data_IF_558678142595
#
_entry.id   IF_558678142595
#
_cell.length_a   1.000
_cell.length_b   1.000
_cell.length_c   1.000
_cell.angle_alpha   90.00
_cell.angle_beta   90.00
_cell.angle_gamma   90.00
#
_symmetry.space_group_name_H-M   'P 1'
#
loop_
_entity.id
_entity.type
_entity.pdbx_description
1 polymer ?
#
# COMPACT_ATOMS: atom_id res chain seq x y z
N UNK A 1 8.46 1.87 0.48
CA UNK A 1 7.86 0.73 -0.07
C UNK A 1 9.65 0.05 -0.18
N UNK A 2 10.93 0.40 -0.43
CA UNK A 2 12.28 -0.43 -0.87
C UNK A 2 12.28 -1.27 0.60
N UNK A 3 12.03 -0.15 1.90
CA UNK A 3 11.91 -1.15 3.01
C UNK A 3 10.79 -2.23 3.10
N UNK A 4 9.84 -2.20 2.95
CA UNK A 4 8.58 -3.07 2.85
C UNK A 4 9.24 -4.48 1.89
N UNK A 5 9.66 -3.95 0.71
CA UNK A 5 10.47 -4.98 -0.07
C UNK A 5 11.41 -6.17 0.52
N UNK A 6 12.37 -5.36 1.01
CA UNK A 6 13.83 -5.81 1.46
C UNK A 6 13.08 -6.84 2.95
N UNK A 7 12.28 -6.13 3.85
CA UNK A 7 11.80 -6.92 4.91
C UNK A 7 10.66 -8.23 4.51
N UNK A 8 10.23 -8.50 3.80
CA UNK A 8 9.42 -9.26 2.90
C UNK A 8 10.72 -10.42 2.61
N UNK A 9 11.79 -9.75 2.01
CA UNK A 9 12.85 -10.59 1.27
C UNK A 9 13.87 -11.35 2.56
N UNK A 10 13.77 -10.38 3.64
CA UNK A 10 14.96 -10.29 4.67
C UNK A 10 13.77 -11.94 5.56
N UNK A 11 12.68 -11.80 5.54
CA UNK A 11 11.88 -12.83 5.78
C UNK A 11 11.97 -14.37 4.93
N UNK A 12 12.53 -14.09 4.05
CA UNK A 12 13.47 -15.75 2.97
C UNK A 12 12.09 -15.76 1.87
N UNK A 13 11.36 -14.47 2.05
CA UNK A 13 10.20 -14.55 0.90
C UNK A 13 10.50 -14.06 -0.54
N UNK A 14 10.51 -14.38 -1.74
CA UNK A 14 10.43 -13.69 -2.75
C UNK A 14 9.65 -13.34 -3.30
N UNK A 15 8.55 -11.92 -2.91
CA UNK A 15 7.02 -11.83 -3.39
C UNK A 15 6.90 -11.49 -5.09
N UNK A 16 6.01 -12.14 -5.22
CA UNK A 16 5.11 -11.22 -7.07
C UNK A 16 5.30 -9.45 -6.99
N UNK A 17 6.43 -8.37 -7.21
CA UNK A 17 6.05 -6.84 -7.22
C UNK A 17 5.96 -6.51 -8.44
N UNK A 18 4.24 -6.35 -8.39
CA UNK A 18 3.53 -5.04 -9.86
C UNK A 18 4.06 -3.87 -9.47
N UNK A 19 4.55 -3.62 -10.24
CA UNK A 19 4.86 -1.68 -10.65
C UNK A 19 2.89 -0.98 -10.49
N UNK A 20 2.88 -0.81 -10.00
CA UNK A 20 1.32 -0.33 -9.73
C UNK A 20 1.06 0.66 -10.93
N UNK A 21 1.87 1.77 -10.96
CA UNK A 21 1.98 3.01 -12.10
C UNK A 21 1.71 2.68 -13.40
N UNK A 22 2.46 1.67 -13.75
CA UNK A 22 2.50 0.98 -15.29
C UNK A 22 1.26 -0.48 -15.40
N UNK A 23 1.15 -0.97 -14.10
CA UNK A 23 0.06 -2.18 -14.26
C UNK A 23 -0.93 -2.27 -12.82
N UNK A 24 -1.64 -0.78 -13.16
CA UNK A 24 -2.76 -0.58 -12.25
C UNK A 24 -3.66 -1.52 -11.88
N UNK A 25 -4.01 -2.03 -10.55
CA UNK A 25 -5.08 -3.00 -9.71
C UNK A 25 -6.71 -2.53 -10.91
N UNK A 26 -7.21 -3.65 -11.17
CA UNK A 26 -8.79 -3.38 -11.90
C UNK A 26 -9.63 -2.77 -10.59
N UNK A 27 -10.90 -2.12 -11.01
CA UNK A 27 -11.24 -1.54 -9.97
C UNK A 27 -11.75 -1.99 -8.82
N UNK A 28 -12.44 -3.54 -9.34
CA UNK A 28 -12.42 -4.44 -8.43
C UNK A 28 -11.43 -5.13 -7.21
N UNK A 29 -10.44 -5.14 -8.17
CA UNK A 29 -8.98 -5.72 -7.20
C UNK A 29 -8.45 -4.29 -6.00
N UNK A 30 -8.66 -2.84 -6.43
CA UNK A 30 -8.77 -1.86 -5.68
C UNK A 30 -9.26 -1.64 -4.65
N UNK A 31 -10.61 -1.99 -4.90
CA UNK A 31 -11.73 -2.28 -3.57
C UNK A 31 -11.41 -3.37 -3.01
N UNK A 32 -11.15 -4.72 -3.22
CA UNK A 32 -10.89 -5.77 -2.61
C UNK A 32 -9.31 -5.15 -1.17
N UNK A 33 -8.42 -4.50 -2.07
CA UNK A 33 -7.10 -4.23 -1.59
C UNK A 33 -7.32 -3.59 -0.51
N UNK A 34 -8.03 -2.14 -0.90
CA UNK A 34 -8.42 -1.33 0.35
C UNK A 34 -9.50 -2.31 1.84
N UNK A 35 -10.55 -2.51 1.50
CA UNK A 35 -11.54 -3.36 2.35
C UNK A 35 -10.70 -4.66 3.31
N UNK A 36 -9.48 -5.13 2.20
CA UNK A 36 -8.85 -6.31 3.36
C UNK A 36 -7.94 -5.87 4.09
N UNK A 37 -7.19 -4.51 4.01
CA UNK A 37 -6.37 -3.72 4.59
C UNK A 37 -7.43 -3.34 5.86
N UNK A 38 -8.25 -3.41 5.47
CA UNK A 38 -8.99 -2.09 6.75
C UNK A 38 -9.40 -0.63 6.89
N UNK A 39 -9.46 -0.57 5.42
CA UNK A 39 -9.03 0.82 5.09
C UNK A 39 -10.07 1.68 4.58
N UNK A 40 -10.59 2.43 4.80
CA UNK A 40 -11.43 3.43 3.90
C UNK A 40 -10.85 3.58 2.54
N UNK A 41 -11.37 4.22 1.59
CA UNK A 41 -11.03 4.58 0.28
C UNK A 41 -10.12 6.02 0.50
N UNK A 42 -10.75 6.51 1.56
CA UNK A 42 -9.80 7.89 1.67
C UNK A 42 -8.30 7.64 2.40
N UNK A 43 -8.31 6.69 3.07
CA UNK A 43 -7.44 6.59 3.33
C UNK A 43 -6.02 5.57 2.80
N UNK A 44 -6.73 4.93 1.57
CA UNK A 44 -5.77 4.34 0.48
C UNK A 44 -5.44 5.59 -0.61
N UNK A 45 -5.90 6.95 -0.62
CA UNK A 45 -5.38 7.71 -1.19
C UNK A 45 -3.52 8.60 -1.09
N UNK A 46 -2.84 8.65 -1.78
CA UNK A 46 -1.74 9.60 -1.44
C UNK A 46 -1.74 10.93 -2.06
N UNK A 47 -1.26 11.29 -0.91
CA UNK A 47 -1.42 13.09 -0.77
C UNK A 47 -0.36 13.63 -1.25
N UNK A 48 0.92 13.50 -0.64
CA UNK A 48 1.75 14.00 -0.95
C UNK A 48 2.44 13.46 -2.15
N UNK A 49 3.16 14.79 -2.87
CA UNK A 49 3.50 14.26 -4.81
C UNK A 49 2.50 13.64 -5.12
N UNK A 50 1.63 14.28 -5.40
CA UNK A 50 0.26 13.67 -6.35
C UNK A 50 -0.47 14.73 -6.95
N UNK A 51 -0.99 14.87 -7.73
CA UNK A 51 -1.99 16.03 -7.79
C UNK A 51 -2.92 15.90 -6.81
N UNK A 52 -3.23 15.09 -5.78
CA UNK A 52 -4.14 15.39 -4.93
C UNK A 52 -5.01 16.49 -4.29
N UNK A 53 -4.33 17.57 -4.20
CA UNK A 53 -5.10 18.93 -3.67
C UNK A 53 -5.64 19.69 -5.07
N UNK A 54 -4.58 19.76 -6.32
CA UNK A 54 -5.14 20.53 -7.77
C UNK A 54 -6.53 19.65 -8.24
N UNK A 55 -7.20 17.92 -7.78
CA UNK A 55 -7.66 17.62 -8.39
C UNK A 55 -9.07 17.77 -7.15
N UNK A 56 -9.02 18.04 -6.26
CA UNK A 56 -10.05 18.99 -4.96
C UNK A 56 -10.21 17.59 -4.30
N UNK A 57 -9.60 16.41 -3.86
CA UNK A 57 -9.55 15.27 -3.21
C UNK A 57 -9.34 15.15 -2.34
N UNK A 58 -9.10 17.05 -1.35
CA UNK A 58 -9.47 17.47 -0.24
C UNK A 58 -10.75 17.45 0.39
N UNK A 59 -11.73 17.42 -0.69
CA UNK A 59 -13.50 17.88 -0.69
C UNK A 59 -13.80 16.63 0.03
N UNK A 60 -14.67 16.88 1.58
CA UNK A 60 -15.03 15.62 2.45
C UNK A 60 -16.30 15.01 1.61
N UNK A 61 -16.98 16.04 1.02
CA UNK A 61 -18.17 15.63 0.29
C UNK A 61 -18.07 14.62 -1.27
N UNK A 62 -16.89 14.07 -1.38
CA UNK A 62 -16.50 13.29 -2.25
C UNK A 62 -16.65 11.64 -1.98
N UNK A 63 -18.10 11.27 -2.51
CA UNK A 63 -18.15 9.48 -2.83
C UNK A 63 -16.66 8.73 -2.96
N UNK A 64 -16.81 7.31 -1.96
CA UNK A 64 -15.96 6.52 -2.45
C UNK A 64 -15.51 6.17 -4.08
N UNK A 65 -16.87 6.27 -5.11
CA UNK A 65 -16.81 4.97 -6.22
C UNK A 65 -16.04 7.05 -6.85
N UNK A 66 -16.20 8.55 -6.57
CA UNK A 66 -14.98 9.11 -7.11
C UNK A 66 -13.53 9.23 -6.81
N UNK A 67 -13.36 9.06 -5.63
CA UNK A 67 -12.18 8.35 -5.30
C UNK A 67 -11.59 7.34 -6.44
N UNK A 68 -12.50 6.61 -5.93
CA UNK A 68 -11.68 5.10 -6.73
C UNK A 68 -11.46 5.57 -8.51
N UNK A 69 -12.53 6.26 -8.87
CA UNK A 69 -12.10 6.77 -10.19
C UNK A 69 -10.64 7.79 -10.61
N UNK A 70 -10.69 8.54 -9.66
CA UNK A 70 -9.71 9.68 -9.63
C UNK A 70 -8.05 8.15 -9.34
N UNK A 71 -8.39 7.73 -8.21
CA UNK A 71 -6.94 6.22 -8.13
C UNK A 71 -6.73 5.41 -9.60
N UNK A 72 -7.55 5.05 -10.48
CA UNK A 72 -7.88 4.41 -11.40
C UNK A 72 -7.06 5.08 -12.49
N UNK A 73 -7.63 6.35 -12.88
CA UNK A 73 -7.11 7.56 -13.72
C UNK A 73 -6.12 7.97 -13.71
N UNK A 74 -5.31 8.02 -12.17
CA UNK A 74 -4.51 8.36 -12.10
C UNK A 74 -3.62 7.64 -11.22
N UNK A 75 -3.13 6.26 -11.16
CA UNK A 75 -2.55 5.66 -10.39
C UNK A 75 -1.00 6.06 -9.62
N UNK A 76 -0.85 6.88 -9.44
CA UNK A 76 0.32 7.84 -8.68
C UNK A 76 -0.67 7.97 -7.21
N UNK A 77 -1.87 8.73 -7.30
CA UNK A 77 -3.08 8.92 -6.26
C UNK A 77 -2.84 7.52 -5.42
N UNK A 78 -2.99 6.18 -5.74
CA UNK A 78 -2.99 5.03 -4.94
C UNK A 78 -1.40 4.77 -3.75
N UNK A 79 -2.14 4.90 -2.86
CA UNK A 79 -1.23 4.90 -2.05
C UNK A 79 -0.23 3.36 -1.71
N UNK A 80 1.10 3.45 -1.28
CA UNK A 80 1.89 2.53 -1.65
C UNK A 80 3.04 2.55 0.12
N UNK A 81 3.34 1.08 -0.32
CA UNK A 81 2.81 -0.14 -0.98
C UNK A 81 1.84 -0.88 -0.03
N UNK A 82 0.96 -1.50 -0.74
CA UNK A 82 -0.04 -2.67 -0.37
C UNK A 82 0.45 -3.92 -0.48
N UNK A 83 0.55 -4.71 0.41
CA UNK A 83 0.83 -6.45 0.65
C UNK A 83 -0.08 -6.88 0.49
N UNK A 84 -0.16 -7.97 0.01
CA UNK A 84 -1.24 -9.01 0.10
C UNK A 84 -0.41 -10.60 0.31
N UNK A 85 -0.99 -11.20 1.21
CA UNK A 85 -0.73 -12.15 1.68
C UNK A 85 -1.77 -13.58 1.90
N UNK A 86 -1.97 -14.86 1.60
CA UNK A 86 -3.11 -15.23 2.21
C UNK A 86 -3.72 -15.29 3.76
N UNK A 87 -2.67 -14.60 4.39
CA UNK A 87 -3.57 -14.23 5.81
C UNK A 87 -4.24 -12.83 5.88
N UNK A 88 -4.06 -12.14 5.05
CA UNK A 88 -4.44 -10.70 4.77
C UNK A 88 -3.68 -9.42 3.86
N UNK A 89 -4.28 -8.37 3.98
CA UNK A 89 -3.53 -7.42 3.23
C UNK A 89 -3.30 -6.14 4.26
N UNK A 90 -2.01 -5.07 3.83
CA UNK A 90 -2.14 -3.76 4.48
C UNK A 90 -1.41 -2.97 3.35
N UNK A 91 -1.81 -1.94 3.43
CA UNK A 91 -0.84 -0.69 3.14
C UNK A 91 -0.15 -0.64 4.06
N UNK A 92 1.71 -0.90 3.90
CA UNK A 92 2.38 -0.97 4.76
C UNK A 92 3.55 0.17 5.20
N UNK A 93 2.40 1.45 5.65
CA UNK A 93 3.07 2.33 6.28
C UNK A 93 2.68 2.76 7.63
N UNK A 94 3.11 2.76 8.88
CA UNK A 94 5.13 2.69 8.07
C UNK A 94 5.20 1.41 7.75
N UNK A 95 6.47 0.86 6.76
CA UNK A 95 6.94 -0.30 6.36
C UNK A 95 6.94 -1.51 7.36
N UNK A 96 7.20 -1.16 8.51
CA UNK A 96 6.96 -2.67 9.59
C UNK A 96 5.71 -3.40 9.85
N UNK A 97 4.57 -2.42 9.25
CA UNK A 97 3.57 -3.03 9.19
C UNK A 97 3.47 -4.02 7.87
N UNK A 98 3.90 -4.32 7.33
CA UNK A 98 3.94 -5.44 6.85
C UNK A 98 4.61 -7.04 7.76
N UNK A 99 5.49 -6.54 9.04
CA UNK A 99 5.94 -7.95 9.78
C UNK A 99 4.44 -8.83 10.56
N UNK A 100 3.64 -7.50 10.25
CA UNK A 100 1.90 -8.45 11.04
C UNK A 100 1.46 -9.67 9.78
N UNK A 101 2.18 -9.80 8.55
CA UNK A 101 1.26 -10.67 7.56
C UNK A 101 1.91 -11.89 7.78
N UNK A 102 2.94 -12.31 8.40
CA UNK A 102 3.62 -13.48 7.69
C UNK A 102 3.67 -14.30 8.85
N UNK A 103 2.94 -15.82 8.95
CA UNK A 103 2.74 -16.34 10.03
C UNK A 103 4.46 -17.05 10.85
N UNK A 104 5.26 -16.35 11.32
CA UNK A 104 6.43 -17.31 11.99
C UNK A 104 7.69 -16.96 11.01
N UNK A 105 8.13 -15.94 10.65
CA UNK A 105 9.26 -15.87 9.44
C UNK A 105 10.18 -14.49 9.99
N UNK A 106 9.61 -13.94 11.33
CA UNK A 106 11.17 -13.16 11.75
C UNK A 106 12.20 -14.03 11.98
N UNK A 107 13.13 -14.09 11.77
CA UNK A 107 14.23 -15.08 11.90
C UNK A 107 15.55 -14.20 12.35
N UNK A 108 15.56 -12.94 13.14
CA UNK A 108 16.73 -12.02 13.03
C UNK A 108 16.06 -10.39 12.86
N UNK A 109 17.23 -9.78 13.35
CA UNK A 109 16.76 -8.21 13.45
C UNK A 109 17.03 -7.87 12.38
N UNK A 110 15.98 -6.93 12.16
CA UNK A 110 15.86 -6.21 10.77
C UNK A 110 16.57 -5.01 10.95
N UNK A 111 17.17 -3.79 9.97
CA UNK A 111 17.29 -2.54 10.43
C UNK A 111 17.15 -1.71 9.50
N UNK A 112 16.23 -0.61 9.43
CA UNK A 112 15.66 -0.05 8.62
C UNK A 112 16.59 0.57 7.50
N UNK A 113 16.86 1.40 6.25
CA UNK A 113 17.71 2.20 5.68
C UNK A 113 18.08 3.62 6.24
N UNK A 114 17.13 4.08 7.01
CA UNK A 114 17.90 5.23 8.17
C UNK A 114 18.26 4.50 9.03
N UNK A 115 18.97 3.53 9.15
CA UNK A 115 19.73 2.88 10.67
C UNK A 115 18.49 2.12 11.58
N UNK A 116 17.08 2.68 11.77
CA UNK A 116 16.27 2.31 12.75
C UNK A 116 16.12 0.85 12.74
N UNK A 117 16.25 0.42 14.23
CA UNK A 117 16.05 -0.91 14.73
C UNK A 117 14.93 -1.51 14.50
N UNK A 118 14.48 -3.03 14.00
CA UNK A 118 13.40 -3.51 13.83
C UNK A 118 13.34 -5.24 14.41
#
# INVERSE_FOLDING_TARGET
SRNTLEMIRNAGIEPTVIEYLKTPPSREQLIKMIADAGLTVREAIREKGTPYAELGLDNPGLSDDQMLDAMLKDPILINRPFVITPVGTRLSRPSEVVLDLPPDTHKGAFTKEDGEKV
#
